data_IF_580559619236
#
_entry.id   IF_580559619236
#
_cell.length_a   1.000
_cell.length_b   1.000
_cell.length_c   1.000
_cell.angle_alpha   90.00
_cell.angle_beta   90.00
_cell.angle_gamma   90.00
#
_symmetry.space_group_name_H-M   'P 1'
#
loop_
_entity.id
_entity.type
_entity.pdbx_description
1 polymer ?
#
# COMPACT_ATOMS: atom_id res chain seq x y z
N UNK A 1 -8.81 6.31 -9.74
CA UNK A 1 -7.78 6.33 -10.71
C UNK A 1 -6.56 6.69 -9.32
N UNK A 2 -6.72 6.94 -8.31
CA UNK A 2 -5.41 7.67 -7.55
C UNK A 2 -5.03 6.31 -6.34
N UNK A 3 -6.29 5.40 -6.18
CA UNK A 3 -5.68 3.94 -5.48
C UNK A 3 -5.01 3.41 -6.50
N UNK A 4 -4.83 3.31 -7.51
CA UNK A 4 -4.23 2.37 -8.43
C UNK A 4 -2.68 3.31 -8.45
N UNK A 5 -2.31 4.57 -8.64
CA UNK A 5 -1.62 5.17 -8.46
C UNK A 5 -0.42 5.01 -7.27
N UNK A 6 -1.24 5.15 -5.99
CA UNK A 6 -0.72 4.49 -4.78
C UNK A 6 -0.34 2.83 -4.54
N UNK A 7 -0.42 2.08 -5.25
CA UNK A 7 -0.63 0.73 -5.31
C UNK A 7 0.80 0.85 -6.21
N UNK A 8 1.11 1.39 -7.41
CA UNK A 8 2.16 1.62 -8.26
C UNK A 8 3.23 2.24 -7.38
N UNK A 9 3.41 2.85 -6.33
CA UNK A 9 4.23 3.63 -6.22
C UNK A 9 4.88 2.75 -5.33
N UNK A 10 3.67 1.76 -4.05
CA UNK A 10 4.35 0.61 -3.11
C UNK A 10 4.96 -0.45 -3.61
N UNK A 11 4.86 -0.30 -4.85
CA UNK A 11 4.93 -1.90 -5.69
C UNK A 11 6.29 -1.44 -6.33
N UNK A 12 6.56 -0.36 -6.20
CA UNK A 12 7.67 0.39 -6.59
C UNK A 12 7.72 0.31 -8.59
N UNK A 13 6.63 0.59 -9.10
CA UNK A 13 6.13 0.79 -10.67
C UNK A 13 5.79 -0.45 -11.13
N UNK A 14 5.32 -1.61 -10.92
CA UNK A 14 4.63 -2.70 -11.31
C UNK A 14 3.59 -2.37 -12.29
N UNK A 15 3.13 -3.15 -13.25
CA UNK A 15 2.22 -2.95 -13.89
C UNK A 15 1.00 -3.11 -13.46
N UNK A 16 -0.53 -2.78 -13.08
CA UNK A 16 -1.57 -2.92 -12.75
C UNK A 16 -2.56 -4.07 -13.51
N UNK A 17 -2.51 -5.62 -12.98
CA UNK A 17 -3.03 -6.37 -13.45
C UNK A 17 -2.59 -6.84 -14.69
N UNK A 18 -0.83 -6.93 -14.61
CA UNK A 18 -0.28 -7.48 -15.66
C UNK A 18 -0.81 -8.65 -16.64
N UNK A 19 -0.76 -8.60 -17.97
CA UNK A 19 -0.85 -9.51 -18.35
C UNK A 19 -2.23 -9.54 -19.10
N UNK A 20 -3.56 -8.59 -18.73
CA UNK A 20 -4.93 -9.21 -18.92
C UNK A 20 -5.06 -7.74 -19.69
N UNK A 21 -6.11 -8.23 -20.21
CA UNK A 21 -6.84 -6.88 -21.48
C UNK A 21 -7.90 -6.46 -20.68
N UNK A 22 -8.20 -5.18 -21.44
CA UNK A 22 -9.68 -4.24 -20.34
C UNK A 22 -10.68 -5.28 -20.04
N UNK A 23 -11.27 -5.87 -21.18
CA UNK A 23 -12.06 -6.97 -20.73
C UNK A 23 -12.24 -7.70 -19.24
N UNK A 24 -10.73 -8.50 -19.08
CA UNK A 24 -10.72 -9.69 -17.99
C UNK A 24 -9.92 -8.70 -16.70
N UNK A 25 -9.68 -7.53 -17.18
CA UNK A 25 -9.58 -6.77 -15.62
C UNK A 25 -10.97 -6.30 -15.46
N UNK A 26 -12.10 -5.70 -16.43
CA UNK A 26 -13.71 -5.10 -16.29
C UNK A 26 -14.45 -6.54 -14.78
N UNK A 27 -13.86 -8.00 -15.90
CA UNK A 27 -14.62 -9.17 -15.36
C UNK A 27 -14.18 -9.13 -13.61
N UNK A 28 -12.79 -9.47 -13.67
CA UNK A 28 -12.03 -9.11 -11.98
C UNK A 28 -12.73 -8.06 -11.37
N UNK A 29 -12.59 -6.90 -11.80
CA UNK A 29 -13.62 -5.96 -10.77
C UNK A 29 -14.68 -5.74 -10.69
N UNK A 30 -15.53 -6.14 -11.29
CA UNK A 30 -16.78 -6.03 -11.51
C UNK A 30 -17.81 -7.09 -10.94
N UNK A 31 -17.06 -8.20 -11.59
CA UNK A 31 -17.99 -9.46 -11.04
C UNK A 31 -17.21 -10.15 -9.91
N UNK A 32 -16.44 -9.97 -9.98
CA UNK A 32 -15.28 -11.44 -8.83
C UNK A 32 -15.23 -9.80 -7.63
N UNK A 33 -15.40 -8.72 -7.52
CA UNK A 33 -14.80 -7.78 -6.75
C UNK A 33 -13.45 -7.56 -6.19
N UNK A 34 -12.78 -7.91 -7.58
CA UNK A 34 -11.09 -8.06 -7.11
C UNK A 34 -10.79 -6.62 -7.31
N UNK A 35 -9.79 -6.95 -5.68
CA UNK A 35 -8.83 -5.60 -6.44
C UNK A 35 -7.41 -6.29 -6.44
N UNK A 36 -6.43 -5.19 -6.65
CA UNK A 36 -4.58 -5.13 -6.34
C UNK A 36 -4.41 -5.64 -5.10
N UNK A 37 -3.53 -7.14 -4.90
CA UNK A 37 -3.35 -7.16 -3.68
C UNK A 37 -2.28 -5.82 -3.20
N UNK A 38 -2.22 -6.74 -1.61
CA UNK A 38 -1.38 -5.63 -0.65
C UNK A 38 0.01 -5.70 -1.42
N UNK A 39 0.68 -4.61 -1.61
CA UNK A 39 2.13 -4.74 -1.97
C UNK A 39 3.17 -4.85 -0.74
N UNK A 40 4.32 -5.43 -0.70
CA UNK A 40 4.79 -5.57 0.27
C UNK A 40 5.24 -4.90 1.15
N UNK A 41 5.39 -3.60 0.47
CA UNK A 41 6.34 -2.47 1.01
C UNK A 41 5.52 -1.30 1.65
N UNK A 42 3.78 -1.95 1.43
CA UNK A 42 2.91 -1.03 1.91
C UNK A 42 2.12 -1.39 3.22
N UNK A 43 2.22 -0.07 4.06
CA UNK A 43 1.67 -0.53 5.63
C UNK A 43 0.14 -0.46 5.32
N UNK A 44 -0.02 -1.42 5.97
CA UNK A 44 -1.34 -2.15 6.17
C UNK A 44 -2.61 -0.30 6.72
N UNK A 45 -2.22 0.15 6.62
CA UNK A 45 -3.15 1.40 6.97
C UNK A 45 -3.23 2.36 5.25
N UNK A 46 -1.77 2.49 5.15
CA UNK A 46 -2.02 2.78 3.48
C UNK A 46 -2.54 1.65 2.51
N UNK A 47 -2.96 0.44 2.38
CA UNK A 47 -3.64 0.02 1.78
C UNK A 47 -4.95 0.24 1.74
N UNK A 48 -5.43 0.01 3.25
CA UNK A 48 -6.94 0.25 3.32
C UNK A 48 -7.14 1.85 2.71
N UNK A 49 -6.59 2.55 2.83
CA UNK A 49 -6.84 4.05 1.68
C UNK A 49 -6.64 3.64 0.61
N UNK A 50 -6.27 2.81 -0.12
CA UNK A 50 -6.15 2.24 -1.73
C UNK A 50 -7.55 1.72 -1.96
N UNK A 51 -7.57 0.49 -0.77
CA UNK A 51 -9.15 -0.30 -1.13
C UNK A 51 -10.25 0.44 -0.88
N UNK A 52 -10.46 1.79 0.09
CA UNK A 52 -11.53 3.07 0.29
C UNK A 52 -11.49 3.79 -1.17
N UNK A 53 -10.13 4.24 -1.98
CA UNK A 53 -10.57 4.86 -3.44
C UNK A 53 -10.79 3.75 -4.58
N UNK A 54 -11.04 2.46 -4.00
CA UNK A 54 -11.17 1.44 -4.71
C UNK A 54 -13.00 0.79 -4.54
N UNK A 55 -13.63 2.00 -3.91
CA UNK A 55 -14.62 1.52 -3.61
C UNK A 55 -15.87 1.22 -5.35
N UNK A 56 -16.70 0.28 -5.08
CA UNK A 56 -17.46 0.07 -6.19
C UNK A 56 -18.38 0.86 -6.49
N UNK A 57 -19.16 1.80 -5.23
CA UNK A 57 -19.82 2.58 -5.86
C UNK A 57 -19.17 3.99 -5.74
N UNK A 58 -19.02 4.74 -6.48
CA UNK A 58 -19.02 6.19 -7.03
C UNK A 58 -18.65 7.15 -5.83
N UNK A 59 -20.14 7.03 -4.99
CA UNK A 59 -20.52 7.80 -3.98
C UNK A 59 -20.00 7.32 -2.58
N UNK A 60 -19.30 6.21 -2.07
CA UNK A 60 -18.55 5.85 -1.62
C UNK A 60 -17.10 5.89 -1.40
N UNK A 61 -16.41 6.66 -2.55
CA UNK A 61 -14.77 7.44 -2.90
C UNK A 61 -14.32 8.12 -1.81
N UNK A 62 -13.42 8.19 -1.09
CA UNK A 62 -13.54 9.46 -0.97
C UNK A 62 -12.82 10.53 -1.44
N UNK A 63 -13.14 12.24 -0.94
CA UNK A 63 -12.58 13.20 -1.92
C UNK A 63 -11.11 13.26 -2.23
N UNK A 64 -10.65 13.85 -2.75
CA UNK A 64 -9.42 14.00 -2.41
C UNK A 64 -9.03 14.70 -1.91
N UNK A 65 -9.62 15.44 -0.68
CA UNK A 65 -9.32 16.28 0.60
C UNK A 65 -8.95 15.24 1.07
N UNK A 66 -10.81 14.43 1.41
CA UNK A 66 -10.03 13.47 2.76
C UNK A 66 -9.57 12.63 2.27
N UNK A 67 -8.65 12.22 1.06
CA UNK A 67 -7.43 11.16 0.95
C UNK A 67 -6.28 12.09 1.41
N UNK A 68 -5.89 13.39 1.04
CA UNK A 68 -4.70 14.12 1.76
C UNK A 68 -5.26 14.14 3.09
N UNK A 69 -5.63 14.35 3.81
CA UNK A 69 -6.32 14.29 5.42
C UNK A 69 -5.86 13.11 5.82
N UNK A 70 -6.40 12.26 4.98
CA UNK A 70 -5.98 10.80 5.67
C UNK A 70 -4.68 10.04 5.66
N UNK A 71 -3.96 10.33 4.54
CA UNK A 71 -2.81 10.21 3.92
C UNK A 71 -1.30 10.91 5.23
N UNK A 72 -1.83 12.13 5.56
CA UNK A 72 -1.07 12.87 6.30
C UNK A 72 -1.57 12.19 7.55
N UNK A 73 -2.41 11.94 8.34
CA UNK A 73 -2.60 10.92 8.93
C UNK A 73 -2.04 10.01 9.46
N UNK A 74 -1.14 8.98 8.84
CA UNK A 74 -0.73 8.16 8.51
C UNK A 74 0.49 8.46 9.36
N UNK A 75 0.60 7.58 10.58
CA UNK A 75 1.74 7.55 11.35
C UNK A 75 2.27 6.40 11.54
N UNK A 76 3.94 6.03 10.89
CA UNK A 76 4.19 4.74 11.15
C UNK A 76 5.51 4.48 12.23
N UNK A 77 5.09 3.48 13.27
CA UNK A 77 5.98 3.66 14.52
C UNK A 77 7.76 3.50 14.03
N UNK A 78 7.98 4.51 14.77
CA UNK A 78 9.73 4.60 14.39
C UNK A 78 10.42 3.97 15.36
N UNK A 79 11.20 2.91 15.31
CA UNK A 79 11.83 2.16 16.43
C UNK A 79 13.11 2.71 16.28
N UNK A 80 14.13 2.95 17.42
CA UNK A 80 15.55 3.17 17.84
C UNK A 80 16.04 1.69 17.71
N UNK A 81 16.89 1.55 16.93
CA UNK A 81 17.95 0.02 17.37
C UNK A 81 19.10 -0.08 18.08
N UNK A 82 18.70 -0.99 19.48
CA UNK A 82 19.40 -0.54 20.49
C UNK A 82 20.55 -1.44 20.48
N UNK A 83 20.99 -2.70 19.89
CA UNK A 83 21.90 -3.43 19.07
C UNK A 83 22.09 -3.78 18.09
N UNK A 84 23.37 -3.63 17.20
CA UNK A 84 23.24 -4.19 16.06
C UNK A 84 23.07 -5.44 15.88
N UNK A 85 22.23 -5.69 14.96
CA UNK A 85 21.74 -7.09 14.85
C UNK A 85 22.01 -7.34 12.90
N UNK A 86 22.44 -8.69 13.08
CA UNK A 86 22.93 -9.03 11.57
C UNK A 86 22.97 -11.05 11.43
N UNK A 87 22.14 -11.04 10.84
CA UNK A 87 21.44 -12.58 10.64
C UNK A 87 21.31 -12.76 9.01
N UNK A 88 21.74 -13.84 8.50
CA UNK A 88 21.67 -13.62 7.07
C UNK A 88 19.60 -13.90 6.74
N UNK A 89 19.59 -13.50 5.55
CA UNK A 89 18.03 -13.02 5.70
C UNK A 89 17.37 -11.92 5.99
N UNK A 90 18.36 -11.66 7.11
CA UNK A 90 17.30 -10.32 7.79
C UNK A 90 17.75 -9.05 7.32
N UNK A 91 16.93 -8.20 8.25
CA UNK A 91 17.67 -6.69 7.68
C UNK A 91 18.43 -6.41 8.79
N UNK A 92 19.83 -6.11 7.78
CA UNK A 92 21.41 -5.49 9.06
C UNK A 92 20.02 -3.88 9.05
N UNK A 93 20.90 -4.35 10.37
CA UNK A 93 20.50 -2.75 11.61
C UNK A 93 21.80 -2.20 12.45
N UNK A 94 22.37 -1.27 12.74
CA UNK A 94 23.52 -0.93 13.68
C UNK A 94 22.60 -0.06 15.14
N UNK A 95 23.21 -0.16 15.98
CA UNK A 95 22.53 0.62 16.85
C UNK A 95 22.87 1.83 16.64
N UNK A 96 21.66 2.61 17.14
CA UNK A 96 21.24 3.97 16.78
C UNK A 96 20.30 3.98 15.50
N UNK A 97 20.27 2.86 14.55
CA UNK A 97 19.73 3.78 13.63
C UNK A 97 17.85 3.54 13.99
N UNK A 98 16.96 3.97 12.81
CA UNK A 98 15.82 4.49 13.05
C UNK A 98 15.01 3.33 12.11
N UNK A 99 14.44 2.47 12.42
CA UNK A 99 13.53 1.89 11.93
C UNK A 99 12.39 2.21 11.59
N UNK A 100 11.30 2.06 10.59
CA UNK A 100 10.26 2.34 10.22
C UNK A 100 9.46 1.40 10.07
N UNK A 101 8.58 0.92 10.97
CA UNK A 101 8.14 -0.78 11.12
C UNK A 101 6.48 -0.22 10.01
N UNK A 102 6.85 -1.17 8.85
CA UNK A 102 5.58 -1.59 7.94
C UNK A 102 4.86 -2.75 8.30
N UNK A 103 5.32 -3.23 8.86
CA UNK A 103 4.09 -4.58 9.23
C UNK A 103 4.47 -4.71 10.69
N UNK A 104 3.33 -5.39 11.52
CA UNK A 104 3.64 -5.43 12.68
C UNK A 104 2.98 -6.40 13.55
#
# INVERSE_FOLDING_TARGET
MFGVTLWEIFTFGEDPWAGLNGQQILEKIDKQNERLSCPKASPPCVYNLMLECWAKEPTQRPSFHDVFEKALGIVLPRLKVMETFEEEGRMRSSTGDIIIVTEG
#
